data_IF_751458420204
#
_entry.id   IF_751458420204
#
_cell.length_a   1.000
_cell.length_b   1.000
_cell.length_c   1.000
_cell.angle_alpha   90.00
_cell.angle_beta   90.00
_cell.angle_gamma   90.00
#
_symmetry.space_group_name_H-M   'P 1'
#
loop_
_entity.id
_entity.type
_entity.pdbx_description
1 polymer ?
#
# COMPACT_ATOMS: atom_id res chain seq x y z
N UNK A 1 22.44 9.87 7.66
CA UNK A 1 21.74 9.35 6.45
C UNK A 1 21.16 8.36 7.08
N UNK A 2 21.62 6.99 7.54
CA UNK A 2 21.44 5.37 7.84
C UNK A 2 20.30 5.51 8.60
N UNK A 3 19.88 6.30 9.72
CA UNK A 3 18.47 6.86 10.18
C UNK A 3 17.52 6.73 9.26
N UNK A 4 17.52 7.28 7.71
CA UNK A 4 16.30 7.36 6.68
C UNK A 4 15.69 6.65 6.46
N UNK A 5 17.41 5.81 5.60
CA UNK A 5 17.00 4.57 4.82
C UNK A 5 16.65 3.64 5.75
N UNK A 6 17.25 3.28 7.31
CA UNK A 6 16.84 2.35 7.52
C UNK A 6 15.47 2.04 8.10
N UNK A 7 14.66 3.43 8.26
CA UNK A 7 13.78 3.47 8.56
C UNK A 7 12.43 2.96 7.47
N UNK A 8 12.73 3.55 6.09
CA UNK A 8 12.39 3.07 5.09
C UNK A 8 12.53 1.84 5.01
N UNK A 9 13.40 0.99 4.79
CA UNK A 9 13.39 -0.38 4.97
C UNK A 9 12.97 -1.22 6.05
N UNK A 10 12.32 -0.54 7.25
CA UNK A 10 11.20 -1.38 7.67
C UNK A 10 9.79 -0.74 7.60
N UNK A 11 9.43 0.00 7.14
CA UNK A 11 7.93 0.13 6.59
C UNK A 11 7.68 -0.70 5.20
N UNK A 12 7.00 -1.71 5.56
CA UNK A 12 6.30 -2.55 4.27
C UNK A 12 5.58 -1.61 3.44
N UNK A 13 5.60 -1.58 2.45
CA UNK A 13 4.17 -0.71 1.48
C UNK A 13 3.18 -1.47 0.85
N UNK A 14 1.91 -1.32 0.98
CA UNK A 14 1.14 -1.83 0.70
C UNK A 14 0.29 -0.57 -0.04
N UNK A 15 -0.95 -1.37 -0.95
CA UNK A 15 -1.50 -0.86 -2.26
C UNK A 15 -2.91 -1.48 -1.83
N UNK A 16 -3.66 -0.31 -1.54
CA UNK A 16 -4.81 -0.47 -0.88
C UNK A 16 -6.25 -0.07 -2.14
N UNK A 17 -5.50 -1.21 -2.96
CA UNK A 17 -6.61 -1.23 -4.41
C UNK A 17 -8.01 -1.62 -4.43
N UNK A 18 -8.36 -2.18 -3.22
CA UNK A 18 -10.03 -2.48 -2.93
C UNK A 18 -9.98 -2.89 -1.85
N UNK A 19 -11.46 -2.68 -1.54
CA UNK A 19 -12.17 -3.19 -0.16
C UNK A 19 -12.01 -4.33 -0.06
N UNK A 20 -11.71 -5.06 0.63
CA UNK A 20 -11.73 -6.54 1.19
C UNK A 20 -12.59 -7.12 2.59
N UNK A 21 -13.74 -7.93 2.04
CA UNK A 21 -14.30 -8.60 1.37
C UNK A 21 -14.53 -8.04 0.34
N UNK A 22 -14.42 -8.68 -1.29
CA UNK A 22 -15.11 -7.94 -2.59
C UNK A 22 -15.82 -9.10 -3.88
N UNK A 23 -17.29 -8.50 -3.64
CA UNK A 23 -17.92 -9.09 -4.65
C UNK A 23 -18.29 -8.99 -5.71
N UNK A 24 -18.10 -9.79 -6.79
CA UNK A 24 -18.45 -9.40 -8.06
C UNK A 24 -18.78 -10.60 -8.83
N UNK A 25 -19.96 -9.68 -9.98
CA UNK A 25 -20.48 -11.44 -10.83
C UNK A 25 -19.81 -11.65 -11.48
N UNK A 26 -19.95 -12.98 -11.91
CA UNK A 26 -18.51 -13.82 -12.47
C UNK A 26 -18.21 -13.65 -13.73
N UNK A 27 -19.45 -13.18 -14.36
CA UNK A 27 -20.17 -12.65 -15.93
C UNK A 27 -19.39 -11.16 -15.78
N UNK A 28 -18.43 -10.70 -14.92
CA UNK A 28 -18.50 -8.87 -15.19
C UNK A 28 -17.18 -8.81 -15.90
N UNK A 29 -17.61 -7.98 -17.24
CA UNK A 29 -16.39 -7.11 -17.78
C UNK A 29 -16.17 -6.10 -17.01
N UNK A 30 -16.08 -5.42 -15.65
CA UNK A 30 -15.83 -4.45 -15.30
C UNK A 30 -13.89 -4.51 -15.04
N UNK A 31 -13.51 -3.41 -15.11
CA UNK A 31 -11.95 -3.42 -14.83
C UNK A 31 -11.24 -4.47 -13.47
N UNK A 32 -12.14 -4.25 -12.64
CA UNK A 32 -11.49 -4.80 -11.24
C UNK A 32 -11.76 -6.12 -11.59
N UNK A 33 -12.57 -6.72 -11.92
CA UNK A 33 -12.51 -8.30 -12.31
C UNK A 33 -10.83 -8.63 -12.50
N UNK A 34 -10.67 -8.28 -13.40
CA UNK A 34 -9.18 -8.56 -14.25
C UNK A 34 -8.29 -8.33 -12.98
N UNK A 35 -8.31 -7.62 -12.59
CA UNK A 35 -7.03 -7.26 -11.20
C UNK A 35 -7.48 -8.15 -9.92
N UNK A 36 -8.85 -8.29 -9.31
CA UNK A 36 -9.03 -9.72 -8.52
C UNK A 36 -8.74 -10.93 -8.98
N UNK A 37 -8.78 -11.05 -10.41
CA UNK A 37 -8.66 -12.67 -10.80
C UNK A 37 -6.36 -12.31 -10.96
N UNK A 38 -5.86 -11.96 -11.17
CA UNK A 38 -4.71 -11.18 -11.38
C UNK A 38 -4.09 -11.13 -9.69
N UNK A 39 -4.84 -10.86 -8.77
CA UNK A 39 -4.23 -10.94 -6.97
C UNK A 39 -4.53 -12.69 -6.43
N UNK A 40 -5.95 -12.90 -7.00
CA UNK A 40 -6.33 -14.45 -6.73
C UNK A 40 -5.27 -15.63 -7.41
N UNK A 41 -4.75 -15.29 -8.58
CA UNK A 41 -3.95 -16.25 -9.15
C UNK A 41 -2.05 -16.01 -8.83
N UNK A 42 -1.99 -14.81 -7.97
CA UNK A 42 -0.56 -14.56 -7.02
C UNK A 42 -1.02 -15.16 -5.50
N UNK A 43 -2.29 -15.74 -5.24
CA UNK A 43 -2.63 -16.10 -3.90
C UNK A 43 -2.74 -15.39 -2.90
N UNK A 44 -2.77 -13.95 -3.70
CA UNK A 44 -2.94 -12.62 -2.49
C UNK A 44 -4.42 -12.90 -1.96
N UNK A 45 -5.34 -13.34 -3.02
CA UNK A 45 -6.89 -13.91 -2.43
C UNK A 45 -7.14 -14.87 -2.44
N UNK A 46 -8.38 -15.37 -1.70
CA UNK A 46 -8.94 -16.41 -2.04
C UNK A 46 -10.53 -15.84 -2.51
N UNK A 47 -11.14 -17.09 -3.47
CA UNK A 47 -11.81 -16.53 -4.22
C UNK A 47 -13.05 -17.96 -3.76
N UNK A 48 -14.20 -17.83 -3.37
CA UNK A 48 -15.24 -18.42 -3.53
C UNK A 48 -16.58 -17.94 -4.05
N UNK A 49 -17.48 -18.97 -3.98
CA UNK A 49 -18.58 -19.25 -5.38
C UNK A 49 -19.78 -18.61 -4.37
N UNK A 50 -20.17 -17.36 -5.14
CA UNK A 50 -21.36 -17.12 -3.99
C UNK A 50 -22.54 -16.98 -4.77
N UNK A 51 -23.97 -16.56 -3.97
CA UNK A 51 -25.15 -16.23 -5.02
C UNK A 51 -25.79 -15.37 -3.91
N UNK A 52 -25.93 -14.04 -4.53
CA UNK A 52 -27.10 -13.10 -4.37
C UNK A 52 -28.12 -12.94 -4.78
N UNK A 53 -29.02 -12.37 -4.03
CA UNK A 53 -30.41 -11.67 -4.49
C UNK A 53 -30.37 -10.77 -4.26
N UNK A 54 -30.47 -9.84 -5.72
CA UNK A 54 -30.33 -8.68 -5.68
C UNK A 54 -31.63 -8.01 -6.68
N UNK A 55 -31.87 -6.78 -5.49
CA UNK A 55 -33.63 -6.48 -5.83
C UNK A 55 -33.05 -5.18 -7.26
N UNK A 56 -34.47 -5.16 -8.01
CA UNK A 56 -34.57 -4.26 -9.28
C UNK A 56 -34.81 -3.23 -8.75
N UNK A 57 -34.37 -1.94 -8.97
CA UNK A 57 -34.85 -0.90 -8.49
C UNK A 57 -35.73 -0.25 -9.36
N UNK A 58 -37.08 -0.04 -8.85
CA UNK A 58 -38.29 0.38 -9.74
C UNK A 58 -38.81 -0.91 -9.45
N UNK A 59 -38.18 -2.11 -9.07
CA UNK A 59 -39.59 -3.06 -9.36
C UNK A 59 -39.66 -3.85 -7.83
N UNK A 60 -40.62 -4.94 -7.89
CA UNK A 60 -40.97 -5.54 -6.97
C UNK A 60 -40.32 -6.88 -7.23
N UNK A 61 -39.58 -7.07 -8.80
CA UNK A 61 -38.45 -8.27 -9.09
C UNK A 61 -36.89 -8.41 -8.47
N UNK A 62 -36.82 -9.51 -8.05
CA UNK A 62 -35.64 -9.48 -7.55
C UNK A 62 -34.65 -10.26 -8.80
N UNK A 63 -33.75 -10.34 -8.47
CA UNK A 63 -32.70 -10.97 -9.58
C UNK A 63 -31.59 -11.90 -8.86
N UNK A 64 -31.37 -12.84 -9.00
CA UNK A 64 -30.29 -14.02 -9.10
C UNK A 64 -28.88 -13.43 -9.38
N UNK A 65 -28.00 -13.76 -8.77
CA UNK A 65 -26.71 -13.25 -9.36
C UNK A 65 -25.94 -14.30 -8.90
N UNK A 66 -24.83 -14.97 -10.09
CA UNK A 66 -23.66 -15.35 -9.69
C UNK A 66 -22.25 -14.82 -8.98
N UNK A 67 -22.52 -14.53 -8.30
CA UNK A 67 -20.56 -14.37 -8.30
C UNK A 67 -19.60 -14.53 -7.71
N UNK A 68 -18.31 -13.96 -7.49
CA UNK A 68 -16.99 -14.82 -6.81
C UNK A 68 -17.13 -13.22 -5.75
N UNK A 69 -16.90 -14.21 -4.63
CA UNK A 69 -16.76 -13.49 -3.64
C UNK A 69 -14.82 -13.36 -3.06
N UNK A 70 -14.26 -12.56 -3.20
CA UNK A 70 -12.67 -12.37 -2.96
C UNK A 70 -12.88 -11.86 -1.56
N UNK A 71 -11.70 -13.34 -0.61
CA UNK A 71 -11.65 -12.18 0.71
C UNK A 71 -10.18 -12.86 0.57
N UNK A 72 -9.33 -12.16 2.27
CA UNK A 72 -7.81 -12.00 1.93
C UNK A 72 -7.41 -14.17 2.14
N UNK A 73 -6.93 -14.59 1.92
CA UNK A 73 -6.40 -15.77 2.77
C UNK A 73 -6.29 -16.10 4.30
N UNK A 74 -7.19 -17.00 4.89
CA UNK A 74 -7.14 -16.99 6.39
C UNK A 74 -5.29 -17.10 6.90
N UNK A 75 -5.17 -16.77 7.66
CA UNK A 75 -3.68 -17.07 8.42
C UNK A 75 -3.39 -17.79 9.02
N UNK A 76 -3.24 -18.83 8.56
CA UNK A 76 -1.63 -19.55 8.84
C UNK A 76 -0.83 -19.69 8.07
N UNK A 77 -0.61 -18.99 7.26
CA UNK A 77 1.27 -19.33 6.18
C UNK A 77 1.36 -17.54 5.81
N UNK A 78 1.03 -16.57 5.90
CA UNK A 78 1.40 -15.63 5.47
C UNK A 78 1.59 -14.53 6.27
N UNK A 79 2.99 -14.36 6.44
CA UNK A 79 3.84 -12.83 7.03
C UNK A 79 3.60 -11.53 6.52
N UNK A 80 2.76 -11.48 5.59
CA UNK A 80 3.01 -10.37 4.49
C UNK A 80 1.26 -9.82 4.59
N UNK A 81 0.58 -10.27 4.78
CA UNK A 81 -1.07 -9.81 5.12
C UNK A 81 -1.08 -9.54 6.33
N UNK A 82 -0.43 -8.25 6.49
CA UNK A 82 -0.57 -7.38 7.58
C UNK A 82 -1.88 -6.74 7.98
N UNK A 83 -2.06 -5.84 9.36
CA UNK A 83 -3.65 -5.59 9.27
C UNK A 83 -3.97 -4.49 8.61
N UNK A 84 -3.35 -3.91 7.97
CA UNK A 84 -4.02 -2.64 7.36
C UNK A 84 -4.58 -2.68 5.84
N UNK A 85 -5.13 -3.74 5.34
CA UNK A 85 -5.88 -4.01 4.65
C UNK A 85 -5.61 -3.58 2.89
N UNK A 86 -4.43 -3.77 3.18
CA UNK A 86 -3.87 -3.94 1.42
C UNK A 86 -3.07 -5.03 0.91
N UNK A 87 -2.56 -4.83 -0.32
CA UNK A 87 -1.32 -6.03 -0.73
C UNK A 87 -0.58 -5.60 -0.83
N UNK A 88 0.58 -6.18 -0.05
CA UNK A 88 2.13 -5.87 -0.18
C UNK A 88 3.04 -5.71 -1.27
N UNK A 89 3.60 -5.20 -1.60
CA UNK A 89 4.37 -4.90 -2.91
C UNK A 89 5.51 -4.10 -2.79
N UNK A 90 6.62 -4.08 -1.56
CA UNK A 90 8.04 -3.59 -1.34
C UNK A 90 8.40 -2.81 -0.73
N UNK A 91 9.59 -2.68 -0.15
CA UNK A 91 10.14 -1.52 0.77
C UNK A 91 10.63 -0.36 0.01
N UNK A 92 10.52 0.62 0.85
CA UNK A 92 11.39 2.06 0.52
C UNK A 92 12.62 1.96 0.65
N UNK A 93 13.49 2.69 0.02
CA UNK A 93 14.89 2.81 -0.11
C UNK A 93 15.25 4.56 -0.16
N UNK A 94 16.28 4.77 0.81
CA UNK A 94 17.12 6.06 0.44
C UNK A 94 17.86 6.20 -0.94
N UNK A 95 17.36 7.08 -2.00
CA UNK A 95 18.48 7.50 -3.25
C UNK A 95 19.06 8.59 -2.66
N UNK A 96 19.06 9.56 -2.44
CA UNK A 96 19.17 10.87 -1.63
C UNK A 96 18.73 11.50 -0.81
N UNK A 97 19.62 12.33 0.22
CA UNK A 97 19.40 13.53 1.09
C UNK A 97 19.53 14.95 0.09
N UNK A 98 18.49 15.37 0.12
CA UNK A 98 18.04 16.77 -0.84
C UNK A 98 18.66 17.74 0.42
N UNK A 99 18.08 18.18 1.39
CA UNK A 99 18.78 18.81 2.04
C UNK A 99 18.09 18.45 3.56
N UNK A 100 18.68 18.88 4.81
CA UNK A 100 18.91 18.93 5.84
C UNK A 100 18.16 20.41 6.74
N UNK A 101 17.60 20.51 7.63
CA UNK A 101 17.55 21.23 8.34
C UNK A 101 18.05 21.61 8.96
N UNK A 102 18.46 22.82 9.60
CA UNK A 102 19.29 22.94 11.07
C UNK A 102 18.06 22.42 12.32
N UNK A 103 18.77 21.96 13.36
CA UNK A 103 17.82 21.70 14.54
C UNK A 103 17.00 22.54 15.34
N UNK A 104 15.70 22.38 15.54
CA UNK A 104 14.63 23.27 15.96
C UNK A 104 13.96 22.38 17.26
N UNK A 105 12.96 23.55 18.04
CA UNK A 105 12.81 22.51 19.53
C UNK A 105 11.58 23.19 19.07
N UNK A 106 10.56 22.18 19.39
CA UNK A 106 8.99 22.20 19.36
C UNK A 106 8.66 21.49 20.96
N UNK A 107 7.93 21.79 21.57
CA UNK A 107 6.85 20.78 22.95
C UNK A 107 8.20 20.08 23.78
N UNK A 108 9.47 21.08 24.01
CA UNK A 108 10.57 20.64 24.88
C UNK A 108 11.19 19.14 23.67
N UNK A 109 11.20 18.81 22.60
CA UNK A 109 11.97 17.89 21.85
C UNK A 109 13.10 18.48 20.94
N UNK A 110 13.71 18.39 20.05
CA UNK A 110 14.44 18.76 19.01
C UNK A 110 14.24 18.28 17.42
N UNK A 111 13.65 18.85 16.47
CA UNK A 111 13.60 17.90 15.30
C UNK A 111 14.18 18.75 14.29
N UNK A 112 15.05 17.54 13.29
CA UNK A 112 15.38 18.23 12.00
C UNK A 112 14.33 17.80 11.15
N UNK A 113 14.47 18.61 10.17
CA UNK A 113 13.71 18.51 8.99
C UNK A 113 14.52 17.76 7.39
N UNK A 114 13.95 16.95 6.82
CA UNK A 114 14.96 15.97 6.02
C UNK A 114 14.80 15.39 4.41
N UNK A 115 14.81 16.48 2.75
CA UNK A 115 13.98 16.50 2.26
C UNK A 115 14.64 15.82 1.73
N UNK A 116 14.27 14.36 0.81
CA UNK A 116 15.09 13.01 0.10
C UNK A 116 14.14 12.81 -0.72
N UNK A 117 14.99 12.10 -1.55
CA UNK A 117 14.63 10.89 -2.60
C UNK A 117 14.91 10.31 -2.24
N UNK A 118 13.73 8.99 -3.05
CA UNK A 118 13.36 7.40 -2.63
C UNK A 118 12.93 6.84 -3.17
N UNK A 119 13.02 5.28 -3.70
CA UNK A 119 12.92 4.38 -4.30
C UNK A 119 12.16 3.25 -3.88
N UNK A 120 11.42 2.25 -4.58
CA UNK A 120 11.06 1.21 -3.82
C UNK A 120 11.71 0.00 -4.24
N UNK A 121 12.18 -0.80 -3.65
CA UNK A 121 12.93 -2.09 -3.49
C UNK A 121 11.92 -3.62 -3.30
N UNK A 122 12.32 -4.45 -3.57
CA UNK A 122 11.88 -6.03 -3.11
C UNK A 122 10.69 -5.90 -3.59
N UNK A 123 10.46 -5.29 -5.00
CA UNK A 123 8.82 -5.19 -5.71
C UNK A 123 8.30 -6.57 -5.62
N UNK A 124 7.04 -6.92 -5.64
CA UNK A 124 6.76 -8.09 -5.74
C UNK A 124 5.99 -8.54 -6.93
N UNK A 125 6.85 -9.56 -7.53
CA UNK A 125 6.33 -10.10 -8.96
C UNK A 125 4.93 -9.47 -9.76
N UNK A 126 3.95 -9.80 -8.91
CA UNK A 126 2.25 -9.49 -8.95
C UNK A 126 2.14 -8.21 -9.62
N UNK A 127 2.89 -6.91 -8.74
CA UNK A 127 3.06 -5.60 -9.23
C UNK A 127 2.90 -5.23 -11.03
N UNK A 128 3.51 -5.77 -11.60
CA UNK A 128 3.69 -5.68 -13.02
C UNK A 128 2.97 -6.37 -13.85
N UNK A 129 1.92 -6.56 -13.41
CA UNK A 129 0.48 -7.76 -14.28
C UNK A 129 0.30 -7.08 -14.94
N UNK A 130 0.01 -6.99 -16.29
CA UNK A 130 -0.78 -5.91 -17.18
C UNK A 130 -2.33 -5.26 -16.21
N UNK A 131 -2.83 -6.35 -15.32
CA UNK A 131 -3.85 -5.76 -14.96
C UNK A 131 -3.46 -4.91 -14.23
N UNK A 132 -2.60 -3.84 -13.95
CA UNK A 132 -2.26 -3.09 -12.54
C UNK A 132 -1.76 -2.31 -13.60
N UNK A 133 -1.36 -2.10 -15.05
CA UNK A 133 -1.03 -1.11 -15.85
C UNK A 133 -1.69 0.35 -15.37
N UNK A 134 -2.97 0.55 -14.99
CA UNK A 134 -3.62 1.55 -14.70
C UNK A 134 -3.31 2.13 -13.14
N UNK A 135 -2.80 1.30 -12.66
CA UNK A 135 -2.78 1.76 -11.23
C UNK A 135 -1.54 2.44 -10.98
N UNK A 136 -1.52 3.72 -10.99
CA UNK A 136 -0.53 4.66 -11.16
C UNK A 136 0.74 4.34 -9.71
N UNK A 137 -0.09 4.41 -8.55
CA UNK A 137 0.95 3.34 -7.34
C UNK A 137 2.03 3.02 -7.63
N UNK A 138 1.65 1.68 -8.36
CA UNK A 138 1.92 0.59 -8.79
C UNK A 138 3.21 1.01 -9.47
N UNK A 139 2.83 1.19 -11.06
CA UNK A 139 3.38 2.14 -12.03
C UNK A 139 4.52 2.88 -11.55
N UNK A 140 4.30 3.78 -10.66
CA UNK A 140 5.25 4.80 -10.13
C UNK A 140 6.42 4.08 -9.59
N UNK A 141 6.18 2.81 -8.70
CA UNK A 141 6.99 2.23 -7.82
C UNK A 141 7.75 1.55 -9.09
N UNK A 142 7.51 0.66 -9.72
CA UNK A 142 8.04 0.38 -10.69
C UNK A 142 9.35 0.93 -11.34
N UNK A 143 8.79 2.06 -11.83
CA UNK A 143 9.60 3.16 -12.58
C UNK A 143 10.81 4.45 -11.33
N UNK A 144 10.43 3.96 -9.92
CA UNK A 144 11.16 4.52 -9.17
C UNK A 144 12.34 4.85 -8.70
N UNK A 145 13.07 3.92 -9.19
CA UNK A 145 14.96 3.24 -9.26
C UNK A 145 15.29 4.68 -10.47
N UNK A 146 14.72 4.81 -11.40
CA UNK A 146 15.14 6.24 -12.25
C UNK A 146 14.28 7.58 -12.07
N UNK A 147 12.96 7.06 -11.64
CA UNK A 147 12.01 8.11 -11.33
C UNK A 147 12.20 8.64 -10.18
N UNK A 148 12.79 8.64 -8.95
CA UNK A 148 12.75 8.45 -7.68
C UNK A 148 11.27 9.00 -7.25
N UNK A 149 10.77 9.03 -5.96
CA UNK A 149 9.60 10.02 -5.53
C UNK A 149 10.72 11.00 -4.42
N UNK A 150 10.09 11.86 -3.69
CA UNK A 150 10.44 12.82 -3.28
C UNK A 150 9.66 13.35 -2.06
N UNK A 151 9.89 13.51 -0.69
CA UNK A 151 9.23 14.19 0.54
C UNK A 151 10.08 14.42 1.37
N UNK A 152 9.27 15.40 2.70
CA UNK A 152 10.25 15.58 3.37
C UNK A 152 9.82 14.22 4.48
N UNK A 153 10.42 14.07 5.53
CA UNK A 153 10.86 13.52 7.15
C UNK A 153 11.32 13.93 7.92
N UNK A 154 11.00 13.49 8.87
CA UNK A 154 10.74 14.32 9.99
C UNK A 154 11.90 13.66 10.77
N UNK A 155 13.31 14.00 11.73
CA UNK A 155 13.95 13.97 12.75
C UNK A 155 13.74 14.09 13.91
N UNK A 156 14.09 13.61 15.08
CA UNK A 156 13.76 13.74 16.62
C UNK A 156 14.78 13.52 17.29
N UNK A 157 15.24 14.15 17.95
CA UNK A 157 15.96 14.22 19.21
C UNK A 157 15.35 13.69 20.53
N UNK A 158 15.69 12.22 20.79
CA UNK A 158 15.14 11.54 22.08
C UNK A 158 15.83 12.01 23.67
N UNK A 159 17.23 12.82 23.39
CA UNK A 159 17.79 13.23 24.73
C UNK A 159 19.04 12.72 24.51
N UNK A 160 19.23 11.86 23.51
CA UNK A 160 20.61 10.85 23.42
C UNK A 160 21.01 10.46 22.08
N UNK A 161 19.75 9.92 21.12
CA UNK A 161 20.38 10.09 19.72
C UNK A 161 18.91 10.67 19.04
N UNK A 162 19.25 11.04 17.51
CA UNK A 162 18.29 11.42 16.24
C UNK A 162 17.58 9.80 16.06
N UNK A 163 16.23 10.11 15.80
CA UNK A 163 15.62 8.99 15.42
C UNK A 163 14.67 9.38 14.31
N UNK A 164 14.03 8.45 13.70
CA UNK A 164 13.13 8.73 12.44
C UNK A 164 11.93 8.97 13.45
N UNK A 165 11.33 10.28 12.73
CA UNK A 165 9.52 10.38 13.27
C UNK A 165 8.50 10.12 12.67
N UNK A 166 7.46 9.45 12.52
CA UNK A 166 6.45 8.96 12.29
C UNK A 166 5.18 10.08 12.13
N UNK A 167 5.29 10.95 12.88
CA UNK A 167 4.46 11.81 12.81
C UNK A 167 4.57 12.98 12.71
N UNK A 168 3.41 14.62 12.80
CA UNK A 168 4.13 15.77 12.73
C UNK A 168 4.77 16.16 13.65
N UNK A 169 5.61 17.35 13.37
CA UNK A 169 6.20 17.86 14.46
C UNK A 169 5.08 18.78 15.24
N UNK A 170 4.74 18.32 16.61
CA UNK A 170 4.60 18.93 17.52
C UNK A 170 2.78 18.55 17.26
N UNK A 171 2.18 17.53 16.52
CA UNK A 171 1.26 16.96 16.70
C UNK A 171 0.95 16.17 18.28
N UNK A 172 -0.06 16.79 18.68
CA UNK A 172 -0.49 15.93 20.07
C UNK A 172 -1.36 14.60 19.34
#
# INVERSE_FOLDING_TARGET
>A
MRIVDDALKQQPLFWQGFAIPYSIERSSKHKDAAMLEALYENKLLSRDKETLVVEIKGSNRKRITMNYRYDFPDQENGENISSQGGFYYGYGRLKELMELSKPYQIGGSYYAEAYIKWYVTDIQDWVDAPAFDKARTLRRSLESKRKPFEKRVYLQYDGNQWGFWRGQPGGL
#
